data_IF_754987337658
#
_entry.id   IF_754987337658
#
_cell.length_a   1.000
_cell.length_b   1.000
_cell.length_c   1.000
_cell.angle_alpha   90.00
_cell.angle_beta   90.00
_cell.angle_gamma   90.00
#
_symmetry.space_group_name_H-M   'P 1'
#
loop_
_entity.id
_entity.type
_entity.pdbx_description
1 polymer ?
#
# COMPACT_ATOMS: atom_id res chain seq x y z
N UNK A 1 5.67 -15.12 13.53
CA UNK A 1 4.34 -15.05 13.19
C UNK A 1 4.00 -14.40 13.99
N UNK A 2 3.36 -13.01 13.35
CA UNK A 2 2.98 -12.36 14.20
C UNK A 2 1.27 -11.59 14.02
N UNK A 3 0.10 -11.42 15.37
CA UNK A 3 -0.97 -11.22 15.01
C UNK A 3 -0.94 -9.82 15.21
N UNK A 4 -2.14 -9.20 14.02
CA UNK A 4 -1.99 -7.80 13.97
C UNK A 4 -3.71 -7.20 13.46
N UNK A 5 -3.74 -6.18 13.33
CA UNK A 5 -5.39 -5.36 12.87
C UNK A 5 -5.08 -5.11 11.44
N UNK A 6 -6.39 -5.47 10.92
CA UNK A 6 -6.74 -4.93 9.74
C UNK A 6 -7.86 -4.99 8.97
N UNK A 7 -8.06 -3.68 8.19
CA UNK A 7 -9.61 -3.42 8.13
C UNK A 7 -9.93 -4.58 6.80
N UNK A 8 -11.00 -5.23 7.15
CA UNK A 8 -11.47 -5.83 6.01
C UNK A 8 -12.82 -5.66 5.58
N UNK A 9 -12.94 -6.10 4.11
CA UNK A 9 -13.96 -6.55 3.79
C UNK A 9 -14.34 -7.80 2.98
N UNK A 10 -15.45 -7.96 3.33
CA UNK A 10 -15.81 -9.14 2.79
C UNK A 10 -17.52 -8.77 2.20
N UNK A 11 -17.64 -9.62 1.03
CA UNK A 11 -18.59 -9.53 0.35
C UNK A 11 -19.79 -10.64 0.74
N UNK A 12 -21.05 -10.15 0.70
CA UNK A 12 -21.91 -10.88 1.37
C UNK A 12 -23.23 -10.45 0.44
N UNK A 13 -24.76 -11.41 0.64
CA UNK A 13 -25.38 -11.52 -0.15
C UNK A 13 -26.34 -10.21 -0.57
N UNK A 14 -26.09 -8.98 1.12
CA UNK A 14 -26.59 -7.47 0.72
C UNK A 14 -25.62 -7.00 0.22
N UNK A 15 -24.28 -7.12 -0.22
CA UNK A 15 -23.51 -5.76 -0.45
C UNK A 15 -21.90 -6.58 -0.42
N UNK A 16 -21.74 -5.59 0.83
CA UNK A 16 -20.42 -5.56 1.56
C UNK A 16 -20.32 -5.27 3.25
N UNK A 17 -19.63 -5.68 3.94
CA UNK A 17 -19.55 -5.82 5.31
C UNK A 17 -17.93 -5.28 5.76
N UNK A 18 -17.88 -4.77 6.37
CA UNK A 18 -16.87 -4.39 6.98
C UNK A 18 -15.82 -4.38 8.44
N UNK A 19 -15.10 -4.50 8.55
CA UNK A 19 -15.09 -4.98 10.22
C UNK A 19 -13.36 -4.68 10.08
N UNK A 20 -12.87 -4.82 11.57
CA UNK A 20 -11.46 -4.36 11.75
C UNK A 20 -11.54 -6.05 12.90
N UNK A 21 -10.47 -6.91 11.83
CA UNK A 21 -10.36 -8.03 12.30
C UNK A 21 -8.62 -8.10 13.01
N UNK A 22 -8.34 -9.19 14.08
CA UNK A 22 -6.96 -9.80 14.01
C UNK A 22 -6.62 -10.96 13.33
N UNK A 23 -5.53 -10.72 12.17
CA UNK A 23 -4.66 -11.48 11.30
C UNK A 23 -3.38 -11.97 11.94
N UNK A 24 -2.99 -13.13 11.19
CA UNK A 24 -1.75 -13.06 11.30
C UNK A 24 -1.03 -12.90 9.96
N UNK A 25 0.59 -12.50 10.53
CA UNK A 25 1.43 -12.36 9.62
C UNK A 25 1.66 -13.84 9.08
N UNK A 26 1.41 -14.77 8.60
CA UNK A 26 1.51 -15.60 7.81
C UNK A 26 0.03 -16.41 7.09
N UNK A 27 -0.81 -15.23 7.16
CA UNK A 27 -1.76 -15.09 6.30
C UNK A 27 -1.76 -14.48 5.05
N UNK A 28 -0.62 -13.44 5.21
CA UNK A 28 -0.17 -12.77 4.20
C UNK A 28 0.34 -13.16 2.61
N UNK A 29 0.19 -13.02 1.67
CA UNK A 29 1.04 -13.86 0.59
C UNK A 29 2.40 -13.91 0.42
N UNK A 30 3.02 -14.44 -0.55
CA UNK A 30 3.88 -14.65 -0.40
C UNK A 30 4.92 -13.17 -1.19
N UNK A 31 5.72 -13.25 -0.64
CA UNK A 31 6.76 -11.89 -0.94
C UNK A 31 8.10 -11.62 0.05
N UNK A 32 8.94 -10.83 -0.55
CA UNK A 32 10.44 -11.04 -0.05
C UNK A 32 10.55 -10.15 1.18
N UNK A 33 9.58 -9.64 1.34
CA UNK A 33 9.92 -8.23 2.39
C UNK A 33 8.57 -8.32 3.24
N UNK A 34 8.39 -8.17 4.68
CA UNK A 34 7.58 -8.25 5.61
C UNK A 34 7.11 -6.60 6.12
N UNK A 35 6.47 -5.76 5.71
CA UNK A 35 6.73 -4.54 6.43
C UNK A 35 5.57 -4.31 7.57
N UNK A 36 6.36 -3.71 8.59
CA UNK A 36 5.56 -3.07 9.49
C UNK A 36 4.88 -2.03 9.13
N UNK A 37 3.70 -1.30 9.17
CA UNK A 37 3.01 0.05 8.40
C UNK A 37 2.96 0.60 9.12
N UNK A 38 3.30 2.20 8.88
CA UNK A 38 3.39 2.84 9.83
C UNK A 38 2.34 4.08 9.64
N UNK A 39 2.29 3.76 8.12
CA UNK A 39 1.29 5.49 7.53
C UNK A 39 0.79 4.42 6.22
N UNK A 40 -0.51 4.73 5.91
CA UNK A 40 -1.09 4.80 4.55
C UNK A 40 -1.74 5.96 4.42
N UNK A 41 -1.91 5.82 2.62
CA UNK A 41 -2.91 6.98 2.36
C UNK A 41 -4.23 6.84 1.81
N UNK A 42 -5.20 7.58 1.75
CA UNK A 42 -6.27 7.42 1.26
C UNK A 42 -6.58 7.92 -0.28
N UNK A 43 -6.88 6.56 -0.60
CA UNK A 43 -7.57 6.95 -2.83
C UNK A 43 -8.74 6.55 -2.93
N UNK A 44 -9.18 7.16 -3.85
CA UNK A 44 -10.49 6.86 -4.63
C UNK A 44 -10.99 4.82 -4.68
N UNK A 45 -9.60 4.30 -5.77
CA UNK A 45 -9.70 3.10 -5.38
C UNK A 45 -9.47 2.77 -4.39
N UNK A 46 -9.11 2.55 -3.16
CA UNK A 46 -9.45 2.46 -1.57
C UNK A 46 -11.08 2.15 -1.40
N UNK A 47 -10.92 3.29 -1.38
CA UNK A 47 -12.78 3.22 -1.27
C UNK A 47 -13.99 2.30 -2.60
N UNK A 48 -13.31 2.10 -3.45
CA UNK A 48 -13.67 1.74 -4.73
C UNK A 48 -13.68 -0.14 -4.20
N UNK A 49 -12.47 -0.22 -3.87
CA UNK A 49 -12.24 -1.37 -3.13
C UNK A 49 -12.87 -1.55 -1.51
N UNK A 50 -12.86 -0.82 -1.10
CA UNK A 50 -13.81 -1.74 0.05
C UNK A 50 -16.01 -1.22 -0.03
N UNK A 51 -15.95 -0.33 -1.18
CA UNK A 51 -17.38 -0.69 -1.77
C UNK A 51 -18.15 -1.94 -2.43
N UNK A 52 -17.01 -2.74 -2.20
CA UNK A 52 -16.87 -3.88 -3.37
C UNK A 52 -17.58 -3.51 -5.08
N UNK A 53 -16.89 -2.24 -5.51
CA UNK A 53 -17.29 -2.13 -6.79
C UNK A 53 -16.10 -2.54 -7.70
N UNK A 54 -16.54 -2.76 -9.01
CA UNK A 54 -16.04 -3.62 -10.22
C UNK A 54 -14.94 -2.69 -10.79
N UNK A 55 -13.31 -3.55 -10.85
CA UNK A 55 -11.98 -2.48 -11.53
C UNK A 55 -11.25 -2.76 -10.94
N UNK A 56 -11.41 -3.05 -9.64
CA UNK A 56 -10.07 -2.55 -8.30
C UNK A 56 -10.07 -4.16 -7.70
N UNK A 57 -10.73 -4.12 -6.91
CA UNK A 57 -10.46 -5.79 -6.07
C UNK A 57 -11.52 -6.86 -6.55
N UNK A 58 -11.18 -8.20 -7.07
CA UNK A 58 -11.53 -9.44 -7.78
C UNK A 58 -11.75 -10.22 -6.79
N UNK A 59 -10.77 -10.66 -5.55
CA UNK A 59 -11.04 -11.50 -4.60
C UNK A 59 -11.32 -10.83 -3.21
N UNK A 60 -12.35 -11.26 -2.82
CA UNK A 60 -12.67 -11.20 -1.30
C UNK A 60 -13.01 -12.21 -0.63
N UNK A 61 -12.84 -11.96 0.74
CA UNK A 61 -12.53 -11.25 1.61
C UNK A 61 -10.76 -10.51 1.41
N UNK A 62 -10.85 -9.25 1.76
CA UNK A 62 -9.80 -8.35 1.05
C UNK A 62 -9.35 -7.20 2.19
N UNK A 63 -8.01 -6.91 2.61
CA UNK A 63 -7.76 -5.62 3.08
C UNK A 63 -6.95 -4.35 1.73
N UNK A 64 -7.97 -3.01 1.75
CA UNK A 64 -7.69 -2.62 0.77
C UNK A 64 -6.81 -2.04 1.60
N UNK A 65 -6.01 -0.56 1.10
CA UNK A 65 -4.96 0.25 0.60
C UNK A 65 -3.83 0.08 0.02
N UNK A 66 -3.87 1.16 -1.37
CA UNK A 66 -2.55 0.95 -2.27
C UNK A 66 -1.39 1.40 -2.18
N UNK A 67 -1.21 2.34 -0.77
CA UNK A 67 -0.22 2.84 -0.52
C UNK A 67 0.30 2.11 1.12
N UNK A 68 1.64 2.28 1.08
CA UNK A 68 2.24 2.24 2.94
C UNK A 68 3.75 2.44 2.75
N UNK A 69 3.53 3.02 3.91
CA UNK A 69 5.15 3.73 4.43
C UNK A 69 5.26 2.96 5.64
N UNK A 70 6.33 2.50 6.09
CA UNK A 70 6.54 1.70 7.58
C UNK A 70 8.08 1.39 7.12
N UNK A 71 8.54 -0.10 8.41
CA UNK A 71 9.42 -0.42 8.21
C UNK A 71 9.76 -1.74 7.94
N UNK A 72 10.73 -2.43 7.20
CA UNK A 72 11.25 -4.10 6.92
C UNK A 72 11.74 -4.58 7.94
N UNK A 73 10.48 -5.52 8.97
CA UNK A 73 10.79 -6.45 10.03
C UNK A 73 11.11 -8.11 9.43
N UNK A 74 11.16 -8.16 8.29
CA UNK A 74 11.47 -9.13 7.74
C UNK A 74 11.84 -8.93 6.10
N UNK A 75 13.54 -9.38 5.93
CA UNK A 75 13.83 -9.68 4.07
C UNK A 75 14.22 -10.70 4.22
N UNK A 76 14.22 -11.33 3.02
CA UNK A 76 14.60 -12.31 2.17
C UNK A 76 15.54 -12.01 0.74
N UNK A 77 15.28 -10.65 0.88
CA UNK A 77 16.05 -9.78 -0.36
C UNK A 77 17.42 -9.55 -0.06
N UNK A 78 18.34 -9.55 -0.78
CA UNK A 78 20.03 -8.96 -0.77
C UNK A 78 19.99 -7.24 -0.59
N UNK A 79 18.96 -6.67 -1.06
CA UNK A 79 18.81 -5.04 -1.19
C UNK A 79 18.05 -4.38 -0.46
N UNK A 80 17.59 -5.57 0.38
CA UNK A 80 16.69 -4.48 1.72
C UNK A 80 17.20 -5.50 3.24
N UNK A 81 17.34 -4.57 4.14
CA UNK A 81 17.94 -5.43 5.74
C UNK A 81 16.76 -4.81 6.15
N UNK A 82 16.07 -6.01 7.31
CA UNK A 82 15.18 -5.48 8.66
C UNK A 82 15.79 -4.13 9.15
N UNK A 83 14.71 -3.21 9.16
CA UNK A 83 14.88 -2.00 9.98
C UNK A 83 14.84 -0.88 9.12
N UNK A 84 15.61 -1.22 7.31
CA UNK A 84 15.39 -0.41 6.63
C UNK A 84 13.73 0.40 6.20
N UNK A 85 13.70 1.43 6.00
CA UNK A 85 12.24 2.54 6.19
C UNK A 85 11.74 2.45 4.28
N UNK A 86 11.12 2.12 4.08
CA UNK A 86 10.35 1.53 2.69
C UNK A 86 9.07 2.35 2.95
N UNK A 87 8.72 2.66 1.18
CA UNK A 87 7.52 2.89 0.87
C UNK A 87 7.14 1.91 -0.09
N UNK A 88 5.72 1.81 -0.05
CA UNK A 88 5.38 0.66 -1.22
C UNK A 88 3.98 1.71 -1.94
N UNK A 89 4.01 2.04 -2.70
CA UNK A 89 3.11 2.74 -4.02
C UNK A 89 2.60 1.85 -5.28
N UNK A 90 1.45 1.61 -5.49
CA UNK A 90 0.82 0.86 -6.86
C UNK A 90 1.18 -0.52 -6.50
N UNK A 91 1.16 -0.73 -8.02
CA UNK A 91 1.17 -2.62 -8.42
C UNK A 91 0.04 -2.99 -8.05
N UNK A 92 0.03 -3.89 -7.11
CA UNK A 92 -1.38 -4.73 -7.00
C UNK A 92 -1.92 -4.96 -5.38
N UNK A 93 -0.81 -3.78 -4.82
CA UNK A 93 -0.85 -3.48 -3.50
C UNK A 93 -2.58 -2.99 -2.97
N UNK A 94 -3.14 -3.56 -2.60
CA UNK A 94 -4.65 -3.31 -1.83
C UNK A 94 -5.75 -3.23 -2.96
N UNK A 95 -5.43 -4.14 -4.07
CA UNK A 95 -6.42 -4.07 -4.93
C UNK A 95 -6.38 -5.73 -4.70
N UNK A 96 -5.51 -6.82 -5.23
CA UNK A 96 -6.12 -8.43 -4.84
C UNK A 96 -4.57 -8.85 -3.92
N UNK A 97 -3.43 -7.98 -3.73
CA UNK A 97 -2.49 -7.76 -2.89
C UNK A 97 -3.01 -7.14 -1.63
N UNK A 98 -3.00 -8.28 -0.10
CA UNK A 98 -3.41 -7.19 0.66
C UNK A 98 -2.73 -6.13 0.90
N UNK A 99 -3.51 -5.33 1.63
CA UNK A 99 -3.05 -3.46 1.70
C UNK A 99 -2.56 -2.75 2.70
N UNK A 100 -1.93 -1.87 2.71
CA UNK A 100 -1.60 -0.52 3.74
C UNK A 100 -2.87 -0.87 4.64
N UNK A 101 -3.72 -0.87 4.65
CA UNK A 101 -5.31 -1.01 5.67
C UNK A 101 -4.77 -2.14 6.77
N UNK A 102 -4.06 -2.29 6.81
CA UNK A 102 -3.24 -3.57 7.73
C UNK A 102 -2.25 -3.08 8.23
N UNK A 103 -1.49 -3.31 9.73
CA UNK A 103 -0.53 -3.34 10.16
C UNK A 103 0.91 -3.81 9.59
N UNK A 104 0.24 -4.78 8.88
CA UNK A 104 1.80 -5.49 7.87
C UNK A 104 1.28 -5.68 6.62
N UNK A 105 1.86 -5.54 5.85
CA UNK A 105 1.69 -6.15 4.18
C UNK A 105 3.02 -7.24 4.28
N UNK A 106 3.18 -8.14 3.11
CA UNK A 106 4.13 -8.78 2.28
C UNK A 106 3.81 -8.80 0.92
N UNK A 107 5.23 -8.18 0.29
CA UNK A 107 5.00 -8.07 -0.52
C UNK A 107 6.68 -8.15 -1.64
N UNK A 108 6.48 -8.59 -2.53
CA UNK A 108 7.36 -8.22 -3.75
C UNK A 108 9.10 -7.28 -3.68
N UNK A 109 9.80 -7.53 -3.25
CA UNK A 109 11.08 -6.67 -3.01
C UNK A 109 11.10 -5.13 -3.96
N UNK A 110 10.76 -5.63 -5.35
CA UNK A 110 10.74 -4.48 -6.36
C UNK A 110 9.72 -3.83 -6.58
N UNK A 111 8.72 -4.05 -5.59
CA UNK A 111 7.66 -2.79 -5.51
C UNK A 111 7.88 -1.79 -4.16
N UNK A 112 9.09 -2.24 -3.12
CA UNK A 112 9.78 -1.09 -2.70
C UNK A 112 10.60 -0.44 -3.22
N UNK A 113 10.33 0.99 -2.41
CA UNK A 113 11.80 1.79 -2.27
C UNK A 113 12.04 2.31 -1.42
N UNK A 114 13.21 2.32 -0.78
CA UNK A 114 14.06 2.66 0.00
C UNK A 114 13.20 4.24 0.32
N UNK A 115 13.22 4.33 2.02
CA UNK A 115 12.35 6.09 1.99
C UNK A 115 13.80 7.27 1.59
N UNK A 116 13.53 7.72 0.90
CA UNK A 116 14.30 9.16 0.99
C UNK A 116 14.84 9.97 1.55
N UNK A 117 16.14 10.11 2.05
CA UNK A 117 16.62 11.19 2.88
C UNK A 117 16.25 12.19 2.84
N UNK A 118 15.24 12.70 4.22
CA UNK A 118 14.59 13.91 4.50
C UNK A 118 13.33 13.96 4.44
N UNK A 119 12.85 12.49 4.25
CA UNK A 119 11.29 12.42 3.47
C UNK A 119 11.39 11.29 5.18
N UNK A 120 10.25 11.56 5.90
CA UNK A 120 9.41 10.86 6.73
C UNK A 120 8.34 9.97 6.56
N UNK A 121 7.57 8.76 6.93
CA UNK A 121 6.86 7.61 6.52
C UNK A 121 5.68 8.26 6.54
N UNK A 122 5.16 9.33 7.30
CA UNK A 122 3.85 10.35 7.54
C UNK A 122 3.75 11.39 6.29
N UNK A 123 4.83 11.67 5.36
CA UNK A 123 4.97 12.92 4.44
C UNK A 123 4.66 11.65 3.79
N UNK A 124 5.77 10.39 3.11
CA UNK A 124 5.74 10.00 2.37
C UNK A 124 3.75 9.83 1.71
N UNK A 125 3.47 9.18 2.96
CA UNK A 125 1.78 9.03 2.66
C UNK A 125 0.97 10.21 2.13
N UNK A 126 1.56 11.29 2.78
CA UNK A 126 0.89 12.65 2.51
C UNK A 126 0.87 12.89 0.57
N UNK A 127 2.00 12.62 0.52
CA UNK A 127 2.21 12.69 -0.99
C UNK A 127 1.70 11.10 -1.74
N UNK A 128 1.66 10.20 -1.30
CA UNK A 128 1.07 8.67 -1.57
C UNK A 128 1.09 9.02 -3.44
N UNK A 129 0.17 7.63 -3.52
CA UNK A 129 0.11 7.59 -5.28
C UNK A 129 -0.38 8.86 -5.89
N UNK A 130 -2.09 9.52 -5.25
CA UNK A 130 -2.31 11.09 -5.68
C UNK A 130 -0.87 12.33 -6.14
N UNK A 131 -0.14 12.66 -5.02
CA UNK A 131 1.01 13.35 -5.69
C UNK A 131 1.73 12.89 -6.30
N UNK A 132 2.66 11.63 -6.39
CA UNK A 132 3.51 10.73 -7.24
C UNK A 132 3.03 11.44 -8.81
N UNK A 133 1.57 10.76 -8.98
CA UNK A 133 1.11 10.66 -10.16
C UNK A 133 0.81 12.40 -10.67
N UNK A 134 0.64 13.70 -10.10
CA UNK A 134 0.55 14.50 -9.93
C UNK A 134 2.00 15.05 -10.52
N UNK A 135 3.14 14.73 -9.74
CA UNK A 135 4.52 15.05 -9.98
C UNK A 135 5.19 14.34 -11.57
N UNK A 136 4.81 13.33 -11.82
CA UNK A 136 4.56 13.16 -13.22
C UNK A 136 3.84 13.97 -14.76
N UNK A 137 2.52 14.64 -13.79
CA UNK A 137 2.16 14.94 -14.84
C UNK A 137 2.59 16.58 -15.26
N UNK A 138 3.16 17.06 -14.06
CA UNK A 138 3.67 18.05 -14.13
C UNK A 138 5.04 18.09 -14.65
N UNK A 139 6.28 17.08 -14.53
CA UNK A 139 6.82 16.56 -15.09
C UNK A 139 7.09 16.25 -16.69
N UNK A 140 5.99 15.77 -17.33
CA UNK A 140 6.10 15.93 -18.32
C UNK A 140 5.62 16.71 -19.17
N UNK A 141 5.16 18.03 -18.55
CA UNK A 141 4.50 19.35 -19.17
C UNK A 141 5.35 20.01 -19.14
N UNK A 142 6.55 20.25 -18.09
CA UNK A 142 7.70 21.03 -17.93
C UNK A 142 8.69 20.23 -19.20
N UNK A 143 9.12 18.73 -19.42
CA UNK A 143 9.52 18.26 -20.24
C UNK A 143 9.03 18.67 -22.06
N UNK A 144 7.80 18.72 -22.34
CA UNK A 144 7.51 19.23 -23.33
C UNK A 144 7.13 20.93 -23.75
N UNK A 145 8.19 21.70 -22.59
CA UNK A 145 8.18 23.18 -22.82
C UNK A 145 7.48 24.12 -22.12
N UNK A 146 6.26 23.74 -21.49
CA UNK A 146 5.25 24.16 -20.90
C UNK A 146 5.99 25.12 -20.10
N UNK A 147 5.69 26.81 -20.09
CA UNK A 147 6.53 27.48 -18.48
C UNK A 147 5.41 28.14 -17.91
N UNK A 148 5.87 27.76 -16.21
CA UNK A 148 4.61 28.83 -15.36
C UNK A 148 4.43 30.01 -15.69
N UNK A 149 2.64 30.57 -16.07
CA UNK A 149 2.39 31.60 -15.97
C UNK A 149 2.54 32.40 -14.98
#
# INVERSE_FOLDING_TARGET
>A
MTNFKAFWVEKTDDGVAHSVIERSTDDLPEGELLVKVAYSSLNYKDAMSAKGLPGVTRNYPHTPGIDAAGVIVESTDSGFAEGDEVIVIGYDLGMNTAGGYGQYIRVPANWAVKMPAGLDAREAMIIGTAGFTAALCVDKIEQMGAQPS
#
